data_IF_553013673119
#
_entry.id   IF_553013673119
#
_cell.length_a   1.000
_cell.length_b   1.000
_cell.length_c   1.000
_cell.angle_alpha   90.00
_cell.angle_beta   90.00
_cell.angle_gamma   90.00
#
_symmetry.space_group_name_H-M   'P 1'
#
loop_
_entity.id
_entity.type
_entity.pdbx_description
1 polymer ?
#
# COMPACT_ATOMS: atom_id res chain seq x y z
N UNK A 1 3.13 14.30 -21.80
CA UNK A 1 2.81 13.37 -21.08
C UNK A 1 3.68 11.81 -21.45
N UNK A 2 3.94 11.24 -19.94
CA UNK A 2 4.76 10.12 -20.20
C UNK A 2 3.66 9.46 -19.81
N UNK A 3 4.35 7.69 -20.06
CA UNK A 3 3.46 6.24 -20.27
C UNK A 3 3.84 5.65 -19.35
N UNK A 4 3.54 4.81 -18.80
CA UNK A 4 3.53 3.38 -18.50
C UNK A 4 3.18 2.43 -18.83
N UNK A 5 3.62 1.56 -19.27
CA UNK A 5 3.03 -0.09 -19.94
C UNK A 5 2.43 -0.80 -18.60
N UNK A 6 0.90 -0.83 -19.00
CA UNK A 6 0.24 -1.21 -18.49
C UNK A 6 -1.11 -2.02 -19.58
N UNK A 7 -1.57 -3.35 -18.69
CA UNK A 7 -2.50 -3.48 -19.27
C UNK A 7 -3.85 -3.15 -18.54
N UNK A 8 -4.93 -2.64 -19.92
CA UNK A 8 -4.69 -3.83 -20.85
C UNK A 8 -4.65 -2.35 -22.15
N UNK A 9 -3.85 -1.44 -21.65
CA UNK A 9 -3.22 -0.37 -22.29
C UNK A 9 -2.11 0.47 -21.70
N UNK A 10 -1.00 1.15 -22.16
CA UNK A 10 -0.73 2.47 -21.40
C UNK A 10 -1.17 3.07 -20.77
N UNK A 11 -0.79 3.64 -19.34
CA UNK A 11 -1.25 4.30 -18.61
C UNK A 11 -0.63 5.90 -18.55
N UNK A 12 -1.32 6.65 -19.60
CA UNK A 12 -0.43 8.34 -19.83
C UNK A 12 -0.90 8.52 -18.54
N UNK A 13 0.00 9.76 -17.89
CA UNK A 13 0.01 10.39 -16.99
C UNK A 13 0.72 11.73 -16.78
N UNK A 14 0.71 12.93 -15.94
CA UNK A 14 1.46 14.10 -15.24
C UNK A 14 1.76 13.70 -14.30
N UNK A 15 3.22 13.82 -14.58
CA UNK A 15 4.02 13.89 -13.29
C UNK A 15 3.53 14.66 -12.04
N UNK A 16 3.38 15.46 -11.69
CA UNK A 16 3.03 16.53 -10.56
C UNK A 16 1.76 16.04 -10.48
N UNK A 17 1.25 15.71 -11.19
CA UNK A 17 -0.45 15.02 -10.69
C UNK A 17 -0.45 14.08 -9.90
N UNK A 18 0.50 13.14 -9.36
CA UNK A 18 0.55 11.51 -9.08
C UNK A 18 0.63 11.49 -7.64
N UNK A 19 0.25 10.89 -6.88
CA UNK A 19 0.61 10.62 -5.79
C UNK A 19 0.37 8.78 -5.26
N UNK A 20 1.01 8.19 -4.94
CA UNK A 20 0.89 6.67 -4.10
C UNK A 20 0.24 6.95 -2.93
N UNK A 21 -1.00 5.56 -2.96
CA UNK A 21 -1.89 5.38 -1.80
C UNK A 21 -1.41 4.61 -1.33
N UNK A 22 -0.88 3.91 0.12
CA UNK A 22 -0.39 2.74 0.53
C UNK A 22 -1.34 2.14 1.42
N UNK A 23 -2.03 1.35 0.86
CA UNK A 23 -3.43 1.10 1.65
C UNK A 23 -3.47 0.04 3.06
N UNK A 24 -3.24 0.02 4.03
CA UNK A 24 -3.40 -0.96 5.12
C UNK A 24 -2.42 -1.93 5.76
N UNK A 25 -1.41 -1.22 4.99
CA UNK A 25 -0.38 -2.10 5.28
C UNK A 25 0.31 -2.25 6.83
N UNK A 26 -0.89 -2.55 7.70
CA UNK A 26 -0.58 -2.55 9.25
C UNK A 26 -0.18 -4.34 9.33
N UNK A 27 0.47 -4.39 11.06
CA UNK A 27 1.27 -5.46 11.15
C UNK A 27 -0.13 -6.49 11.42
N UNK A 28 -1.45 -6.17 11.89
CA UNK A 28 -2.65 -6.53 12.03
C UNK A 28 -2.93 -7.79 10.61
N UNK A 29 -2.43 -7.38 9.39
CA UNK A 29 -2.60 -8.14 8.56
C UNK A 29 -1.47 -8.77 7.87
N UNK A 30 -0.23 -8.57 8.61
CA UNK A 30 0.74 -9.09 8.09
C UNK A 30 1.50 -10.10 9.19
N UNK A 31 1.22 -9.87 10.50
CA UNK A 31 2.16 -10.53 10.98
C UNK A 31 1.21 -12.01 11.81
N UNK A 32 2.37 -13.17 12.45
CA UNK A 32 1.34 -13.92 12.78
C UNK A 32 0.65 -13.08 14.06
N UNK A 33 -0.06 -13.94 14.20
CA UNK A 33 -1.53 -13.83 16.31
C UNK A 33 -2.00 -12.86 15.68
N UNK A 34 -1.28 -11.75 14.71
CA UNK A 34 -3.01 -10.53 14.00
C UNK A 34 -3.99 -11.05 13.76
N UNK A 35 -5.16 -10.25 13.27
CA UNK A 35 -6.36 -10.12 12.71
C UNK A 35 -6.06 -11.29 11.04
N UNK A 36 -5.38 -11.18 10.51
CA UNK A 36 -5.46 -11.55 9.24
C UNK A 36 -5.12 -13.32 9.23
N UNK A 37 -3.96 -13.58 10.90
CA UNK A 37 -3.83 -14.84 10.89
C UNK A 37 -5.28 -15.34 11.45
N UNK A 38 -5.45 -14.96 12.66
CA UNK A 38 -6.99 -15.05 13.15
C UNK A 38 -8.00 -15.55 12.59
N UNK A 39 -8.43 -15.31 10.94
CA UNK A 39 -8.92 -15.42 10.40
C UNK A 39 -8.93 -17.09 9.56
N UNK A 40 -7.40 -17.57 9.73
CA UNK A 40 -7.18 -18.22 8.93
C UNK A 40 -6.30 -18.03 7.44
N UNK A 41 -5.77 -16.70 7.55
CA UNK A 41 -5.48 -16.84 6.24
C UNK A 41 -3.94 -16.75 6.50
N UNK A 42 -3.31 -17.34 5.18
CA UNK A 42 -1.98 -16.64 4.72
C UNK A 42 -1.07 -15.49 5.33
N UNK A 43 -0.84 -14.97 5.92
CA UNK A 43 -0.48 -13.73 6.02
C UNK A 43 1.19 -13.68 5.17
N UNK A 44 1.52 -14.50 5.44
CA UNK A 44 2.86 -14.74 4.73
C UNK A 44 2.84 -13.76 3.35
N UNK A 45 2.13 -13.88 2.42
CA UNK A 45 1.44 -13.49 1.46
C UNK A 45 1.41 -11.81 1.44
N UNK A 46 1.35 -11.11 2.56
CA UNK A 46 1.39 -10.18 3.01
C UNK A 46 2.53 -9.33 3.08
N UNK A 47 3.44 -10.08 3.79
CA UNK A 47 5.17 -10.08 4.05
C UNK A 47 5.93 -10.00 2.83
N UNK A 48 5.09 -11.04 1.83
CA UNK A 48 6.26 -10.71 0.90
C UNK A 48 5.99 -10.00 -0.08
N UNK A 49 5.08 -9.24 -0.09
CA UNK A 49 5.62 -7.45 -1.03
C UNK A 49 6.31 -6.38 -0.38
N UNK A 50 6.30 -6.28 0.60
CA UNK A 50 6.62 -5.68 2.11
C UNK A 50 7.96 -5.30 0.93
N UNK A 51 9.29 -5.86 0.60
CA UNK A 51 10.35 -5.04 0.12
C UNK A 51 10.20 -4.09 -1.59
N UNK A 52 8.75 -4.91 -2.04
CA UNK A 52 8.25 -4.27 -3.04
C UNK A 52 7.68 -3.07 -3.13
N UNK A 53 6.71 -3.21 -1.81
CA UNK A 53 5.72 -1.80 -1.49
C UNK A 53 6.72 -0.79 -1.06
N UNK A 54 7.74 -0.93 -0.27
CA UNK A 54 8.86 -0.15 0.02
C UNK A 54 9.80 0.59 -0.69
N UNK A 55 10.18 0.10 -2.00
CA UNK A 55 10.38 0.25 -3.23
C UNK A 55 9.73 1.43 -3.64
N UNK A 56 8.24 1.24 -4.15
CA UNK A 56 7.71 1.97 -4.42
C UNK A 56 7.55 3.70 -3.67
N UNK A 57 7.44 3.20 -2.10
CA UNK A 57 7.03 4.51 -1.24
C UNK A 57 8.56 5.37 -1.19
N UNK A 58 10.20 4.48 -1.71
CA UNK A 58 11.12 5.40 -1.45
C UNK A 58 10.98 5.57 -3.17
N UNK A 59 10.62 5.34 -3.99
CA UNK A 59 10.70 5.58 -5.55
C UNK A 59 9.85 7.32 -5.48
N UNK A 60 8.60 7.11 -5.08
CA UNK A 60 7.65 8.67 -5.00
C UNK A 60 9.08 9.83 -3.92
N UNK A 61 8.72 9.27 -2.93
CA UNK A 61 9.94 10.39 -1.89
C UNK A 61 11.10 10.88 -3.09
N UNK A 62 11.86 9.69 -3.54
CA UNK A 62 13.05 10.17 -4.52
C UNK A 62 12.71 11.23 -5.34
N UNK A 63 11.46 11.27 -5.97
CA UNK A 63 10.70 12.07 -7.03
C UNK A 63 10.15 13.00 -6.53
N UNK A 64 9.86 13.67 -5.05
CA UNK A 64 9.30 14.90 -4.35
C UNK A 64 8.08 14.56 -4.47
N UNK A 65 7.04 13.33 -4.93
CA UNK A 65 5.94 13.01 -5.27
C UNK A 65 5.17 12.60 -3.85
N UNK A 66 3.34 12.63 -3.52
CA UNK A 66 3.01 12.50 -2.44
C UNK A 66 3.16 10.99 -2.39
N UNK A 67 3.20 10.36 -1.12
CA UNK A 67 3.04 9.32 -0.44
C UNK A 67 1.64 8.93 0.98
N UNK A 68 0.81 8.52 0.93
CA UNK A 68 -0.37 8.72 1.86
C UNK A 68 -0.76 7.31 2.10
N UNK A 69 -0.75 7.44 3.38
CA UNK A 69 -0.95 6.16 4.05
C UNK A 69 -2.29 5.94 4.81
N UNK A 70 -2.52 5.17 4.66
CA UNK A 70 -4.04 4.54 5.23
C UNK A 70 -3.64 3.78 6.43
N UNK A 71 -4.93 3.83 7.50
CA UNK A 71 -5.00 2.60 8.87
C UNK A 71 -6.45 2.22 8.75
N UNK A 72 -6.84 0.68 8.45
CA UNK A 72 -8.27 0.82 9.22
C UNK A 72 -8.30 0.43 10.87
N UNK A 73 -8.80 1.27 11.00
CA UNK A 73 -9.05 1.46 12.75
C UNK A 73 -10.25 1.95 13.35
N UNK A 74 -10.95 1.22 14.46
CA UNK A 74 -12.10 2.32 15.25
C UNK A 74 -11.51 2.82 15.95
N UNK A 75 -12.48 3.81 16.62
CA UNK A 75 -12.37 4.42 17.99
C UNK A 75 -12.15 3.06 19.28
N UNK A 76 -11.78 3.50 20.21
CA UNK A 76 -11.74 2.31 21.32
C UNK A 76 -13.24 1.97 21.70
N UNK A 77 -13.68 2.88 21.63
CA UNK A 77 -15.50 2.75 22.19
C UNK A 77 -15.99 2.27 21.01
N UNK A 78 -15.56 1.88 19.83
CA UNK A 78 -16.22 0.89 18.51
C UNK A 78 -17.12 1.87 17.24
N UNK A 79 -16.58 3.37 17.79
CA UNK A 79 -17.17 4.20 16.23
C UNK A 79 -16.32 4.35 15.80
N UNK A 80 -16.35 4.42 14.63
CA UNK A 80 -15.38 5.21 13.31
C UNK A 80 -15.40 6.48 12.95
#
# INVERSE_FOLDING_TARGET
MAEIDALPFPFAFKHEAMALVVIDMQRDFAEPGGFGASLGNDVGRVVAIVPTVKRLIEGFRAAGLPVIHTMECHRSDLSD
#
